data_IF_348433435033
#
_entry.id   IF_348433435033
#
_cell.length_a   1.000
_cell.length_b   1.000
_cell.length_c   1.000
_cell.angle_alpha   90.00
_cell.angle_beta   90.00
_cell.angle_gamma   90.00
#
_symmetry.space_group_name_H-M   'P 1'
#
loop_
_entity.id
_entity.type
_entity.pdbx_description
1 polymer ?
#
# COMPACT_ATOMS: atom_id res chain seq x y z
N UNK A 1 -9.09 16.11 11.75
CA UNK A 1 -8.94 16.09 10.16
C UNK A 1 -10.50 16.34 9.77
N UNK A 2 -11.26 17.46 10.39
CA UNK A 2 -11.92 17.94 10.10
C UNK A 2 -11.96 18.67 8.76
N UNK A 3 -12.78 17.86 7.59
CA UNK A 3 -12.37 18.65 6.28
C UNK A 3 -11.40 18.28 5.19
N UNK A 4 -10.92 17.85 5.76
CA UNK A 4 -9.17 17.38 5.04
C UNK A 4 -10.10 15.89 4.35
N UNK A 5 -9.40 15.76 3.44
CA UNK A 5 -9.53 14.46 2.20
C UNK A 5 -8.55 13.62 2.53
N UNK A 6 -8.64 12.40 2.87
CA UNK A 6 -7.27 11.71 3.43
C UNK A 6 -7.79 10.26 2.49
N UNK A 7 -6.95 10.25 1.57
CA UNK A 7 -6.76 9.01 0.39
C UNK A 7 -5.62 7.50 1.21
N UNK A 8 -6.52 6.34 1.35
CA UNK A 8 -5.92 5.28 2.06
C UNK A 8 -5.93 4.40 0.90
N UNK A 9 -4.56 3.59 0.72
CA UNK A 9 -4.53 2.53 -0.01
C UNK A 9 -4.28 1.51 0.98
N UNK A 10 -5.15 0.11 0.78
CA UNK A 10 -5.26 -1.02 1.08
C UNK A 10 -5.51 -2.35 0.55
N UNK A 11 -4.84 -3.45 1.20
CA UNK A 11 -5.09 -4.64 0.67
C UNK A 11 -3.70 -4.94 -0.58
N UNK A 12 -3.48 -6.16 -0.85
CA UNK A 12 -2.29 -6.23 -1.99
C UNK A 12 -2.59 -6.05 -3.40
N UNK A 13 -1.94 -5.99 -3.91
CA UNK A 13 -2.04 -5.89 -5.33
C UNK A 13 -2.09 -7.23 -6.13
N UNK A 14 -2.91 -7.53 -7.23
CA UNK A 14 -2.87 -8.78 -7.56
C UNK A 14 -2.41 -8.37 -9.50
N UNK A 15 -1.35 -8.94 -9.61
CA UNK A 15 -0.71 -8.84 -11.03
C UNK A 15 -1.14 -9.83 -11.71
N UNK A 16 -1.95 -9.76 -13.00
CA UNK A 16 -2.46 -10.78 -13.87
C UNK A 16 -1.06 -11.73 -14.77
N UNK A 17 -1.51 -12.81 -14.97
CA UNK A 17 -0.64 -13.88 -15.51
C UNK A 17 -1.16 -13.96 -16.82
N UNK A 18 -2.62 -14.23 -16.88
CA UNK A 18 -3.63 -14.06 -17.96
C UNK A 18 -5.07 -13.68 -17.42
N UNK A 19 -5.92 -13.95 -17.93
CA UNK A 19 -7.13 -13.60 -17.92
C UNK A 19 -8.01 -14.05 -16.19
N UNK A 20 -7.71 -14.69 -15.77
CA UNK A 20 -7.70 -16.43 -15.10
C UNK A 20 -6.88 -16.39 -13.32
N UNK A 21 -5.76 -16.29 -13.95
CA UNK A 21 -4.30 -16.32 -13.10
C UNK A 21 -3.79 -14.99 -12.85
N UNK A 22 -3.15 -14.72 -11.54
CA UNK A 22 -2.20 -14.07 -11.41
C UNK A 22 -1.24 -14.26 -9.91
N UNK A 23 -0.73 -13.27 -9.51
CA UNK A 23 0.20 -13.66 -8.23
C UNK A 23 -0.46 -12.44 -7.50
N UNK A 24 -0.66 -12.35 -6.41
CA UNK A 24 -0.84 -11.38 -5.12
C UNK A 24 -0.06 -11.39 -3.75
N UNK A 25 0.25 -10.17 -3.62
CA UNK A 25 0.65 -10.12 -2.16
C UNK A 25 -0.31 -10.26 -1.23
N UNK A 26 -0.12 -11.07 0.00
CA UNK A 26 -1.36 -11.59 1.14
C UNK A 26 -1.63 -10.74 1.96
N UNK A 27 -1.48 -9.42 1.78
CA UNK A 27 -1.84 -8.46 2.89
C UNK A 27 -3.69 -8.31 2.33
N UNK A 28 -4.32 -8.63 4.10
CA UNK A 28 -5.82 -8.63 3.77
C UNK A 28 -6.37 -6.75 4.05
N UNK A 29 -5.39 -5.70 4.08
CA UNK A 29 -5.99 -4.90 4.10
C UNK A 29 -6.31 -4.33 5.89
N UNK A 30 -5.97 -4.96 7.02
CA UNK A 30 -6.48 -4.88 7.61
C UNK A 30 -5.99 -3.73 8.28
N UNK A 31 -5.36 -3.29 8.12
CA UNK A 31 -4.16 -1.77 8.88
C UNK A 31 -4.72 -0.94 8.13
N UNK A 32 -5.34 -1.19 7.09
CA UNK A 32 -5.69 -0.17 6.23
C UNK A 32 -7.18 0.55 6.77
N UNK A 33 -7.87 -0.63 6.78
CA UNK A 33 -9.05 -0.67 7.47
C UNK A 33 -8.85 0.47 9.02
N UNK A 34 -8.33 -0.06 9.77
CA UNK A 34 -8.03 0.81 10.96
C UNK A 34 -7.74 2.11 10.67
N UNK A 35 -6.90 2.11 9.61
CA UNK A 35 -6.63 3.69 9.26
C UNK A 35 -7.60 4.83 8.76
N UNK A 36 -9.33 3.76 8.10
CA UNK A 36 -10.01 4.59 7.26
C UNK A 36 -11.21 4.98 8.53
N UNK A 37 -11.14 4.22 9.35
CA UNK A 37 -11.83 3.79 10.37
C UNK A 37 -11.58 5.10 11.52
N UNK A 38 -10.17 5.04 11.91
CA UNK A 38 -9.93 6.59 12.69
C UNK A 38 -9.61 7.85 11.74
N UNK A 39 -9.76 8.09 10.10
CA UNK A 39 -9.40 9.46 9.62
C UNK A 39 -11.40 9.56 9.57
N UNK A 40 -12.11 8.56 9.46
CA UNK A 40 -13.69 9.04 9.28
C UNK A 40 -13.92 9.63 11.25
N UNK A 41 -13.45 9.14 11.63
CA UNK A 41 -13.82 8.95 13.21
C UNK A 41 -13.57 10.32 13.41
N UNK A 42 -12.15 11.34 12.85
CA UNK A 42 -12.24 12.38 12.99
C UNK A 42 -12.10 13.29 11.95
N UNK A 43 -13.33 12.81 11.28
CA UNK A 43 -13.96 13.99 10.85
C UNK A 43 -13.41 14.31 9.16
N UNK A 44 -12.75 13.58 8.57
CA UNK A 44 -12.07 13.14 7.09
C UNK A 44 -12.95 12.81 6.36
N UNK A 45 -12.66 13.41 5.45
CA UNK A 45 -13.10 12.87 4.15
C UNK A 45 -12.48 11.48 3.35
N UNK A 46 -12.83 10.66 3.12
CA UNK A 46 -12.29 9.23 2.95
C UNK A 46 -12.22 8.43 1.77
N UNK A 47 -11.52 8.58 1.08
CA UNK A 47 -10.91 7.89 -0.16
C UNK A 47 -9.81 6.81 0.07
N UNK A 48 -10.97 5.28 0.08
CA UNK A 48 -10.46 3.88 0.51
C UNK A 48 -10.28 3.20 -0.82
N UNK A 49 -8.83 3.17 -1.14
CA UNK A 49 -8.50 2.37 -2.60
C UNK A 49 -8.23 1.28 -2.05
N UNK A 50 -8.51 0.47 -2.44
CA UNK A 50 -9.04 -1.07 -2.17
C UNK A 50 -8.45 -2.05 -3.19
N UNK A 51 -7.37 -2.87 -2.91
CA UNK A 51 -7.17 -3.91 -3.86
C UNK A 51 -8.42 -5.07 -3.64
N UNK A 52 -7.96 -5.83 -4.56
CA UNK A 52 -9.28 -6.98 -4.94
C UNK A 52 -9.76 -7.97 -3.94
N UNK A 53 -8.61 -8.25 -2.98
CA UNK A 53 -9.28 -9.07 -1.42
C UNK A 53 -9.02 -8.42 -0.79
N UNK A 54 -8.90 -6.85 -0.23
CA UNK A 54 -8.86 -6.31 0.22
C UNK A 54 -10.10 -6.10 1.22
N UNK A 55 -10.16 -6.49 3.23
CA UNK A 55 -10.99 -6.23 3.89
C UNK A 55 -11.92 -4.60 3.54
N UNK A 56 -12.93 -4.78 3.29
CA UNK A 56 -13.43 -2.97 3.36
C UNK A 56 -13.75 -2.56 5.17
N UNK A 57 -13.85 -1.48 5.33
CA UNK A 57 -13.91 -0.74 6.95
C UNK A 57 -15.75 -1.27 6.54
N UNK A 58 -15.67 -1.11 8.14
CA UNK A 58 -17.41 -1.06 8.59
C UNK A 58 -18.12 -0.15 8.14
N UNK A 59 -17.34 1.02 8.57
CA UNK A 59 -18.36 2.05 7.98
C UNK A 59 -18.11 2.58 6.43
N UNK A 60 -17.57 1.50 5.70
CA UNK A 60 -17.28 2.23 4.10
C UNK A 60 -18.44 2.65 3.67
N UNK A 61 -19.53 2.55 3.76
CA UNK A 61 -20.71 3.19 2.93
C UNK A 61 -20.75 4.60 3.20
N UNK A 62 -19.99 5.40 4.42
CA UNK A 62 -19.76 6.76 4.89
C UNK A 62 -18.54 7.23 3.90
N UNK A 63 -17.41 6.07 2.47
CA UNK A 63 -16.11 6.49 2.27
C UNK A 63 -16.50 6.61 0.30
N UNK A 64 -15.52 7.22 0.20
CA UNK A 64 -15.43 6.79 -1.63
C UNK A 64 -14.69 5.50 -1.77
N UNK A 65 -15.42 4.56 -2.31
CA UNK A 65 -14.84 3.11 -2.19
C UNK A 65 -13.78 3.05 -3.54
N UNK A 66 -12.77 3.13 -4.05
CA UNK A 66 -12.05 2.83 -5.28
C UNK A 66 -11.28 1.50 -5.58
N UNK A 67 -11.84 0.65 -6.33
CA UNK A 67 -10.75 -0.46 -6.30
C UNK A 67 -9.68 -0.53 -7.33
N UNK A 68 -8.88 -1.27 -6.92
CA UNK A 68 -7.55 -1.59 -7.99
C UNK A 68 -7.14 -2.98 -7.86
N UNK A 69 -6.41 -3.30 -8.81
CA UNK A 69 -5.68 -4.36 -9.14
C UNK A 69 -4.20 -4.37 -9.30
N UNK A 70 -3.88 -4.37 -10.21
CA UNK A 70 -2.62 -4.06 -10.32
C UNK A 70 -1.39 -2.67 -9.86
N UNK A 71 -0.44 -2.91 -9.14
CA UNK A 71 0.68 -1.92 -8.97
C UNK A 71 0.39 -0.46 -10.16
N UNK A 72 0.56 -0.77 -11.67
CA UNK A 72 -0.20 0.25 -12.42
C UNK A 72 -1.22 0.67 -12.25
N UNK A 73 -2.25 0.02 -11.83
CA UNK A 73 -4.12 0.11 -11.87
C UNK A 73 -3.32 1.33 -10.77
N UNK A 74 -3.39 1.07 -9.60
CA UNK A 74 -2.73 1.87 -8.52
C UNK A 74 -2.35 2.84 -8.60
N UNK A 75 -1.18 2.61 -9.04
CA UNK A 75 -0.16 4.18 -9.35
C UNK A 75 -1.29 5.08 -10.76
N UNK A 76 -2.10 4.75 -11.67
CA UNK A 76 -2.89 5.80 -13.00
C UNK A 76 -4.05 6.21 -11.65
N UNK A 77 -4.70 5.46 -11.02
CA UNK A 77 -6.07 5.54 -10.03
C UNK A 77 -4.97 6.79 -8.66
N UNK A 78 -3.98 6.90 -8.29
CA UNK A 78 -3.63 7.81 -7.02
C UNK A 78 -3.46 8.79 -7.77
N UNK A 79 -2.41 8.69 -9.16
CA UNK A 79 -2.17 10.25 -9.68
C UNK A 79 -3.35 10.96 -10.24
N UNK A 80 -4.45 10.33 -10.35
CA UNK A 80 -5.60 10.89 -10.91
C UNK A 80 -6.35 11.70 -9.59
N UNK A 81 -6.71 10.50 -8.19
CA UNK A 81 -7.23 11.21 -6.80
C UNK A 81 -6.43 12.32 -6.53
N UNK A 82 -5.04 12.39 -6.55
CA UNK A 82 -4.22 13.13 -6.03
C UNK A 82 -4.34 14.71 -6.59
N UNK A 83 -4.42 14.52 -7.79
CA UNK A 83 -4.49 15.61 -8.72
C UNK A 83 -5.65 16.43 -9.12
N UNK A 84 -6.80 15.58 -9.15
CA UNK A 84 -8.11 15.85 -9.40
C UNK A 84 -9.08 16.06 -8.34
N UNK A 85 -8.82 15.67 -6.95
CA UNK A 85 -9.81 15.37 -6.07
C UNK A 85 -9.42 16.21 -4.95
N UNK A 86 -8.36 16.94 -4.81
CA UNK A 86 -8.03 17.78 -3.72
C UNK A 86 -7.76 16.60 -1.98
N UNK A 87 -6.64 15.75 -2.95
CA UNK A 87 -6.23 15.34 -1.64
C UNK A 87 -5.36 15.70 -0.14
N UNK A 88 -5.61 16.00 0.74
CA UNK A 88 -4.79 16.52 1.35
C UNK A 88 -3.68 15.49 2.16
N UNK A 89 -3.55 14.17 2.56
CA UNK A 89 -3.42 13.58 2.87
C UNK A 89 -3.16 12.15 2.13
N UNK A 90 -1.99 11.37 1.63
CA UNK A 90 -1.82 10.42 1.31
C UNK A 90 -1.15 8.82 2.36
N UNK A 91 -2.04 8.28 2.63
CA UNK A 91 -1.46 7.26 3.11
C UNK A 91 -1.52 5.77 2.45
N UNK A 92 0.06 5.37 2.43
CA UNK A 92 0.41 4.27 1.27
C UNK A 92 0.53 3.03 2.18
N UNK A 93 -0.90 2.20 2.69
CA UNK A 93 -0.89 0.59 3.41
C UNK A 93 -1.06 -0.37 2.50
N UNK A 94 -1.24 0.04 1.08
CA UNK A 94 -1.11 -1.13 0.24
C UNK A 94 0.10 -2.11 0.42
N UNK A 95 0.02 -3.47 -0.14
CA UNK A 95 1.45 -3.89 -0.25
C UNK A 95 1.29 -4.50 -1.82
N UNK A 96 1.78 -2.88 -2.59
CA UNK A 96 2.59 -2.95 -4.03
C UNK A 96 3.14 -4.10 -4.32
N UNK A 97 2.90 -5.22 -5.49
CA UNK A 97 4.14 -5.76 -6.27
C UNK A 97 5.22 -4.89 -6.35
N UNK A 98 6.46 -5.60 -6.17
CA UNK A 98 7.72 -5.75 -6.64
C UNK A 98 8.30 -5.87 -8.11
N UNK A 99 7.45 -6.83 -8.80
CA UNK A 99 7.76 -7.68 -9.82
C UNK A 99 5.79 -7.34 -10.85
N UNK A 100 6.07 -6.91 -12.11
CA UNK A 100 4.67 -7.32 -13.41
C UNK A 100 5.31 -8.94 -13.83
N UNK A 101 4.60 -9.37 -14.66
CA UNK A 101 4.66 -10.17 -15.34
C UNK A 101 5.04 -9.50 -16.81
N UNK A 102 6.12 -9.95 -17.25
CA UNK A 102 6.62 -9.53 -18.72
C UNK A 102 5.99 -10.46 -19.58
N UNK A 103 6.92 -11.77 -19.78
CA UNK A 103 6.22 -12.52 -20.82
C UNK A 103 6.35 -13.88 -20.31
N UNK A 104 5.62 -14.37 -21.34
CA UNK A 104 5.09 -16.32 -20.87
C UNK A 104 5.58 -17.21 -22.01
N UNK A 105 5.84 -18.13 -21.17
CA UNK A 105 6.74 -19.32 -22.31
C UNK A 105 5.96 -20.74 -21.55
N UNK A 106 6.05 -21.35 -23.07
CA UNK A 106 5.78 -22.99 -22.95
C UNK A 106 7.57 -23.39 -22.58
N UNK A 107 7.35 -24.73 -22.02
CA UNK A 107 8.31 -25.50 -22.21
C UNK A 107 9.35 -25.54 -22.98
N UNK A 108 8.86 -25.51 -24.05
CA UNK A 108 9.99 -25.32 -25.84
C UNK A 108 10.52 -23.71 -26.07
N UNK A 109 10.34 -22.80 -25.04
CA UNK A 109 10.32 -21.65 -25.07
C UNK A 109 9.88 -20.85 -26.05
N UNK A 110 8.73 -21.30 -26.49
CA UNK A 110 7.63 -20.38 -27.36
C UNK A 110 7.42 -19.61 -26.40
N UNK A 111 7.05 -18.12 -27.28
CA UNK A 111 6.29 -17.16 -26.42
C UNK A 111 4.54 -17.49 -26.44
N UNK A 112 4.15 -17.81 -25.37
CA UNK A 112 2.95 -17.59 -25.19
C UNK A 112 2.12 -16.08 -25.32
N UNK A 113 1.33 -16.36 -26.35
CA UNK A 113 0.69 -14.50 -27.06
C UNK A 113 -0.71 -14.85 -26.91
N UNK A 114 -1.17 -15.97 -26.59
CA UNK A 114 -2.73 -16.18 -26.68
C UNK A 114 -3.09 -15.33 -25.60
N UNK A 115 -4.48 -14.43 -25.74
CA UNK A 115 -5.40 -13.83 -24.98
C UNK A 115 -6.59 -14.88 -24.09
N UNK A 116 -6.89 -14.91 -22.81
CA UNK A 116 -7.59 -16.05 -22.21
C UNK A 116 -7.29 -16.73 -20.95
N UNK A 117 -7.84 -17.66 -20.85
CA UNK A 117 -7.11 -18.56 -19.98
C UNK A 117 -5.59 -19.40 -20.35
N UNK A 118 -4.45 -19.69 -20.06
CA UNK A 118 -3.57 -20.16 -21.07
C UNK A 118 -3.51 -21.85 -20.86
N UNK A 119 -3.48 -22.42 -21.36
CA UNK A 119 -2.76 -23.87 -21.08
C UNK A 119 -2.57 -24.71 -19.85
N UNK A 120 -3.09 -25.68 -19.62
CA UNK A 120 -2.55 -26.18 -17.96
C UNK A 120 -2.18 -27.47 -18.15
N UNK A 121 -1.56 -27.97 -19.38
CA UNK A 121 -1.27 -29.60 -19.70
C UNK A 121 0.07 -29.43 -19.07
N UNK A 122 0.76 -28.13 -18.99
CA UNK A 122 2.41 -28.00 -18.86
C UNK A 122 2.39 -26.59 -17.83
N UNK A 123 3.45 -26.79 -16.81
CA UNK A 123 3.69 -25.29 -16.56
C UNK A 123 4.30 -24.19 -17.67
N UNK A 124 4.17 -22.87 -17.21
CA UNK A 124 4.73 -22.05 -17.77
C UNK A 124 5.82 -21.45 -17.11
N UNK A 125 6.59 -20.78 -17.98
CA UNK A 125 7.99 -20.61 -17.62
C UNK A 125 7.72 -18.53 -17.49
N UNK A 126 7.48 -18.19 -16.26
CA UNK A 126 7.14 -16.69 -16.46
C UNK A 126 8.43 -15.85 -16.06
N UNK A 127 8.41 -14.93 -17.06
CA UNK A 127 9.98 -13.95 -16.97
C UNK A 127 8.68 -12.84 -16.45
N UNK A 128 9.87 -11.91 -14.96
CA UNK A 128 9.54 -10.75 -14.16
C UNK A 128 10.08 -9.84 -15.06
N UNK A 129 9.38 -8.80 -14.82
CA UNK A 129 9.69 -7.82 -15.02
C UNK A 129 9.84 -6.38 -13.37
N UNK A 130 10.36 -5.49 -13.43
CA UNK A 130 10.70 -4.69 -12.21
C UNK A 130 8.91 -3.80 -12.27
N UNK A 131 8.43 -4.02 -11.00
CA UNK A 131 7.23 -3.36 -11.06
C UNK A 131 7.66 -1.20 -10.52
N UNK A 132 7.11 -0.48 -11.23
CA UNK A 132 7.15 0.77 -11.29
C UNK A 132 7.15 1.36 -9.32
N UNK A 133 8.34 2.24 -8.68
CA UNK A 133 7.94 2.44 -7.77
C UNK A 133 7.25 3.78 -7.46
N UNK A 134 5.62 3.48 -7.01
CA UNK A 134 4.48 4.83 -6.36
C UNK A 134 4.89 5.24 -5.77
N UNK A 135 5.44 5.31 -4.44
CA UNK A 135 5.70 6.14 -3.47
C UNK A 135 5.85 7.28 -3.66
N UNK A 136 7.51 7.57 -4.03
CA UNK A 136 8.03 8.82 -4.46
C UNK A 136 7.50 9.39 -5.82
N UNK A 137 6.40 8.90 -6.61
CA UNK A 137 6.25 9.37 -7.66
C UNK A 137 5.25 10.38 -7.16
N UNK A 138 4.25 9.75 -6.04
CA UNK A 138 3.12 10.88 -5.60
C UNK A 138 3.74 12.46 -5.07
N UNK A 139 5.16 12.70 -4.62
CA UNK A 139 5.31 13.75 -4.77
C UNK A 139 5.65 14.50 -5.85
N UNK A 140 6.02 14.12 -6.71
CA UNK A 140 6.32 14.67 -8.15
C UNK A 140 4.75 14.84 -8.78
N UNK A 141 3.95 14.39 -8.47
CA UNK A 141 2.41 14.59 -8.81
C UNK A 141 1.53 15.88 -7.95
N UNK A 142 1.53 15.60 -6.82
CA UNK A 142 1.55 16.61 -5.45
C UNK A 142 2.40 16.94 -4.77
N UNK A 143 3.22 17.97 -5.14
CA UNK A 143 4.34 17.97 -3.80
C UNK A 143 3.65 18.70 -3.01
N UNK A 144 2.72 18.89 -2.80
CA UNK A 144 2.11 19.56 -1.11
C UNK A 144 1.16 18.47 -0.48
N UNK A 145 1.22 17.42 -0.43
CA UNK A 145 0.63 16.00 -0.15
C UNK A 145 1.45 15.68 1.17
N UNK A 146 0.77 15.56 1.90
CA UNK A 146 1.03 14.53 3.49
C UNK A 146 1.32 13.63 2.82
N UNK A 147 2.51 12.61 3.16
CA UNK A 147 2.24 11.65 2.53
C UNK A 147 3.02 10.83 3.82
N UNK A 148 2.34 9.61 3.46
CA UNK A 148 2.78 8.65 4.84
C UNK A 148 3.14 7.21 4.04
N UNK A 149 4.13 6.50 3.97
CA UNK A 149 4.34 5.42 3.58
C UNK A 149 4.76 4.09 4.70
N UNK A 150 4.47 3.02 4.59
CA UNK A 150 4.32 2.03 5.25
C UNK A 150 6.36 1.61 4.97
N UNK A 151 6.59 0.83 5.54
CA UNK A 151 7.73 -0.62 5.45
C UNK A 151 8.15 -1.50 6.97
N UNK A 152 7.55 -2.72 6.09
CA UNK A 152 7.46 -4.34 6.49
C UNK A 152 9.08 -4.57 6.12
N UNK A 153 9.60 -5.22 7.02
CA UNK A 153 10.60 -5.47 7.10
C UNK A 153 10.72 -7.14 8.03
N UNK A 154 11.61 -7.80 7.85
CA UNK A 154 11.93 -9.08 8.70
C UNK A 154 12.63 -9.16 9.49
N UNK A 155 13.60 -7.80 9.64
CA UNK A 155 14.20 -8.07 11.00
C UNK A 155 13.34 -7.77 12.01
N UNK A 156 13.69 -7.60 13.32
CA UNK A 156 13.10 -7.56 14.86
C UNK A 156 13.42 -6.37 15.76
N UNK A 157 15.55 -6.03 15.21
CA UNK A 157 16.18 -5.52 15.61
C UNK A 157 15.37 -3.34 15.40
N UNK A 158 15.27 -3.20 16.72
CA UNK A 158 14.28 -2.00 16.57
C UNK A 158 15.01 -0.63 15.30
N UNK A 159 16.40 -0.56 16.31
CA UNK A 159 17.32 0.25 15.31
C UNK A 159 17.52 -0.03 13.96
N UNK A 160 17.62 -1.50 13.65
CA UNK A 160 17.41 -1.31 11.75
C UNK A 160 16.18 -1.13 10.86
N UNK A 161 15.32 -1.44 11.68
CA UNK A 161 13.29 -1.02 11.21
C UNK A 161 13.58 0.34 11.64
N UNK A 162 13.82 1.38 12.06
CA UNK A 162 13.73 2.84 12.34
C UNK A 162 14.33 2.97 10.95
N UNK A 163 16.62 2.37 11.05
CA UNK A 163 17.01 3.14 9.89
C UNK A 163 16.67 2.84 8.16
N UNK A 164 16.34 1.74 8.12
CA UNK A 164 15.68 1.21 6.78
C UNK A 164 14.72 1.94 6.64
N UNK A 165 13.50 2.57 7.30
CA UNK A 165 12.14 3.09 7.30
C UNK A 165 12.69 4.55 7.21
N UNK A 166 13.67 5.24 8.04
CA UNK A 166 13.98 6.74 7.36
C UNK A 166 14.74 6.93 6.47
N UNK A 167 15.44 5.87 5.65
CA UNK A 167 15.82 6.10 4.47
C UNK A 167 15.06 5.59 3.77
N UNK A 168 14.23 4.91 3.30
CA UNK A 168 13.03 5.17 2.63
C UNK A 168 11.84 6.20 3.11
N UNK A 169 11.81 6.70 3.71
CA UNK A 169 11.10 8.22 3.87
C UNK A 169 11.69 9.51 3.24
N UNK A 170 13.35 8.99 3.42
CA UNK A 170 13.95 10.53 2.86
C UNK A 170 14.00 10.51 1.03
N UNK A 171 14.08 8.88 1.03
CA UNK A 171 14.13 8.80 -0.49
C UNK A 171 12.68 9.02 -1.47
N UNK A 172 11.82 8.91 -0.71
CA UNK A 172 10.48 8.97 -0.99
C UNK A 172 9.91 10.44 -1.16
N UNK A 173 10.31 11.36 -0.42
CA UNK A 173 10.12 12.62 0.50
C UNK A 173 8.81 12.69 1.10
N UNK A 174 8.91 11.65 1.53
CA UNK A 174 6.96 11.26 2.73
C UNK A 174 7.53 12.05 4.18
N UNK A 175 6.63 12.51 4.44
CA UNK A 175 6.47 13.41 5.98
C UNK A 175 6.43 12.27 7.14
N UNK A 176 5.94 11.17 7.11
CA UNK A 176 6.07 10.01 7.44
C UNK A 176 5.97 8.81 6.98
N UNK A 177 6.73 7.65 8.37
CA UNK A 177 7.00 6.60 7.94
C UNK A 177 6.49 5.43 9.10
N UNK A 178 5.97 4.62 8.73
CA UNK A 178 5.47 3.68 9.77
C UNK A 178 6.48 2.16 9.94
N UNK A 179 7.06 2.07 10.10
CA UNK A 179 7.88 0.59 10.09
C UNK A 179 7.47 -0.44 11.22
N UNK A 180 7.46 -1.84 10.81
CA UNK A 180 6.95 -3.16 11.56
C UNK A 180 7.75 -4.11 10.91
N UNK A 181 7.49 -4.75 11.76
CA UNK A 181 8.26 -6.40 11.62
C UNK A 181 7.50 -7.22 10.75
N UNK A 182 7.75 -8.14 10.17
CA UNK A 182 7.33 -9.24 9.34
C UNK A 182 5.98 -10.01 10.48
N UNK A 183 6.74 -10.65 11.48
CA UNK A 183 5.84 -10.97 12.34
C UNK A 183 4.02 -10.06 13.20
N UNK A 184 4.03 -8.96 12.75
CA UNK A 184 2.92 -7.99 13.11
C UNK A 184 2.04 -8.68 11.65
N UNK A 185 2.10 -8.84 10.84
CA UNK A 185 1.11 -9.77 9.54
C UNK A 185 0.23 -10.43 10.33
N UNK A 186 0.63 -11.52 11.17
CA UNK A 186 -0.40 -12.11 12.19
C UNK A 186 -0.35 -11.82 13.68
N UNK A 187 0.70 -11.44 14.17
CA UNK A 187 0.58 -10.76 15.43
C UNK A 187 -0.64 -9.67 15.66
N UNK A 188 -1.44 -9.77 17.05
CA UNK A 188 -2.30 -8.62 17.26
C UNK A 188 -1.49 -7.56 17.67
N UNK A 189 -0.46 -7.40 18.74
CA UNK A 189 0.17 -6.69 19.15
C UNK A 189 1.26 -6.28 18.84
N UNK A 190 2.17 -6.59 17.68
CA UNK A 190 3.19 -6.47 17.26
C UNK A 190 3.10 -4.94 16.91
N UNK A 191 4.21 -4.11 17.04
CA UNK A 191 4.58 -2.89 17.24
C UNK A 191 4.70 -2.33 15.84
N UNK A 192 4.39 -1.38 15.83
CA UNK A 192 4.66 -0.06 14.48
C UNK A 192 5.16 0.94 14.92
N UNK A 193 6.45 1.31 14.33
CA UNK A 193 7.42 2.68 14.85
C UNK A 193 6.41 3.91 13.54
N UNK A 194 6.12 4.77 13.91
CA UNK A 194 5.69 6.11 13.28
C UNK A 194 6.81 6.87 13.40
N UNK A 195 7.51 7.09 12.04
CA UNK A 195 9.09 8.22 12.09
C UNK A 195 8.68 8.86 11.36
N UNK A 196 8.74 10.59 11.66
CA UNK A 196 8.83 12.05 11.24
C UNK A 196 9.93 12.48 10.66
N UNK A 197 9.57 13.13 9.72
CA UNK A 197 10.63 14.04 9.44
C UNK A 197 11.64 15.04 10.46
N UNK A 198 11.51 15.28 11.49
CA UNK A 198 12.13 15.56 12.33
C UNK A 198 13.20 14.21 13.13
N UNK A 199 13.37 12.99 12.58
CA UNK A 199 13.41 11.99 13.13
C UNK A 199 12.80 11.37 14.74
N UNK A 200 11.72 12.07 15.43
CA UNK A 200 10.91 11.40 16.32
C UNK A 200 10.48 10.15 15.73
N UNK A 201 10.14 9.43 17.40
CA UNK A 201 9.56 7.91 16.80
C UNK A 201 8.88 7.57 18.07
N UNK A 202 8.02 7.34 17.17
CA UNK A 202 6.35 7.36 18.58
C UNK A 202 6.20 5.64 18.21
N UNK A 203 6.34 4.56 19.54
CA UNK A 203 5.71 3.34 19.65
C UNK A 203 4.23 3.40 19.71
N UNK A 204 3.33 2.65 18.86
CA UNK A 204 2.54 1.58 18.86
C UNK A 204 2.14 0.48 18.79
N UNK A 205 1.65 -0.31 20.01
CA UNK A 205 1.08 -1.87 19.75
C UNK A 205 -0.10 -2.19 19.19
N UNK A 206 0.13 -3.09 18.01
CA UNK A 206 -0.84 -3.25 17.57
C UNK A 206 -1.16 -2.49 16.39
N UNK A 207 -2.31 -2.75 15.79
CA UNK A 207 -2.73 -2.34 14.43
C UNK A 207 -3.44 -0.61 14.56
N UNK A 208 -4.92 -1.26 15.38
CA UNK A 208 -5.33 0.01 15.86
C UNK A 208 -5.09 1.14 16.56
N UNK A 209 -3.87 1.00 17.22
CA UNK A 209 -3.13 1.67 18.33
C UNK A 209 -2.21 2.82 17.28
N UNK A 210 -1.47 1.66 16.31
CA UNK A 210 -0.67 2.70 15.12
C UNK A 210 -1.40 3.58 14.53
N UNK A 211 -2.76 3.31 14.38
CA UNK A 211 -3.43 4.10 13.67
C UNK A 211 -4.29 5.23 14.11
N UNK A 212 -4.26 4.78 15.40
CA UNK A 212 -4.73 6.21 16.33
C UNK A 212 -3.36 6.78 16.77
N UNK A 213 -2.48 6.20 17.13
CA UNK A 213 -1.23 7.10 17.24
C UNK A 213 -0.50 7.76 15.81
N UNK A 214 -1.04 7.79 14.51
CA UNK A 214 -0.40 8.25 13.44
C UNK A 214 -1.32 8.97 13.03
N UNK A 215 -2.85 9.24 13.75
CA UNK A 215 -3.62 10.06 13.69
C UNK A 215 -3.35 11.61 14.41
N UNK A 216 -3.21 11.23 15.44
CA UNK A 216 -2.51 12.17 16.73
C UNK A 216 -1.34 12.36 15.94
N UNK A 217 -0.21 12.13 15.09
CA UNK A 217 1.18 12.85 14.60
C UNK A 217 0.85 13.76 13.18
N UNK A 218 -0.27 13.19 12.51
CA UNK A 218 -0.90 14.39 11.59
C UNK A 218 -1.97 15.49 11.70
N UNK A 219 -2.42 15.50 13.35
CA UNK A 219 -3.00 16.51 13.69
C UNK A 219 -1.99 17.73 13.85
#
# INVERSE_FOLDING_TARGET
MQGKTVLITSGGTLEKWDNVRGHTNLSKGIMGCYLAEEALKQGANVIYMHGYFAKLPVNAAQMTLVGFEGIEDLGAKLKYAVQQQGVDIVIMAAAGSDWLVDKVFDQSGNEMTEQGKMPSDEPPIIHFKKAPKILAQIKTWQPAVTLVGFKLEATTEVAELVARATKRMQSSQASFMVANSSKSLYGEHEPHWIIDAAGEVVKASGKEEAAVALFRCLA
#
